data_IF_566267392983
#
_entry.id   IF_566267392983
#
_cell.length_a   1.000
_cell.length_b   1.000
_cell.length_c   1.000
_cell.angle_alpha   90.00
_cell.angle_beta   90.00
_cell.angle_gamma   90.00
#
_symmetry.space_group_name_H-M   'P 1'
#
loop_
_entity.id
_entity.type
_entity.pdbx_description
1 polymer ?
#
# COMPACT_ATOMS: atom_id res chain seq x y z
N UNK A 1 20.45 2.99 12.16
CA UNK A 1 19.75 2.76 10.63
C UNK A 1 18.92 3.69 10.28
N UNK A 2 19.44 4.41 8.87
CA UNK A 2 18.90 5.51 8.07
C UNK A 2 17.84 4.97 7.42
N UNK A 3 16.75 4.99 7.62
CA UNK A 3 15.87 4.59 6.40
C UNK A 3 14.37 6.14 6.89
N UNK A 4 14.12 6.61 5.62
CA UNK A 4 13.74 7.80 5.41
C UNK A 4 14.90 9.14 5.46
N UNK A 5 14.40 9.55 4.15
CA UNK A 5 13.50 10.83 3.77
C UNK A 5 13.50 11.26 2.16
N UNK A 6 12.12 10.46 1.40
CA UNK A 6 11.39 10.90 0.18
C UNK A 6 10.40 11.49 0.77
N UNK A 7 10.73 12.46 1.68
CA UNK A 7 10.01 13.82 1.71
C UNK A 7 10.19 14.26 0.41
N UNK A 8 8.95 14.77 -0.29
CA UNK A 8 8.73 14.92 -1.63
C UNK A 8 9.18 17.01 -0.98
N UNK A 9 10.52 17.68 -0.75
CA UNK A 9 10.03 18.83 -0.79
C UNK A 9 9.74 19.58 -1.68
N UNK A 10 8.80 20.87 -1.70
CA UNK A 10 8.63 21.27 -3.42
C UNK A 10 10.20 21.73 -3.63
N UNK A 11 10.13 21.92 -4.93
CA UNK A 11 11.21 22.44 -5.84
C UNK A 11 11.69 23.99 -5.44
N UNK A 12 10.30 25.03 -5.12
CA UNK A 12 10.55 26.11 -4.52
C UNK A 12 11.99 26.27 -3.10
N UNK A 13 11.49 24.98 -2.16
CA UNK A 13 12.32 25.08 -1.08
C UNK A 13 13.77 24.75 -1.47
N UNK A 14 13.95 23.65 -2.28
CA UNK A 14 15.19 23.63 -3.28
C UNK A 14 15.70 24.53 -3.80
N UNK A 15 14.94 25.61 -4.57
CA UNK A 15 15.96 26.84 -5.26
C UNK A 15 16.44 27.45 -3.86
N UNK A 16 15.76 28.18 -3.55
CA UNK A 16 15.87 28.67 -1.94
C UNK A 16 17.22 28.24 -1.39
N UNK A 17 17.39 26.55 -1.00
CA UNK A 17 18.59 26.19 -0.87
C UNK A 17 19.72 26.03 -1.67
N UNK A 18 19.34 26.04 -3.23
CA UNK A 18 20.64 26.27 -4.09
C UNK A 18 21.38 27.78 -3.71
N UNK A 19 20.26 28.91 -3.70
CA UNK A 19 20.71 30.16 -3.35
C UNK A 19 21.68 30.34 -2.31
N UNK A 20 20.96 29.78 -1.25
CA UNK A 20 21.71 29.68 0.08
C UNK A 20 22.95 29.07 0.26
N UNK A 21 23.37 28.20 -0.43
CA UNK A 21 24.85 27.25 -0.80
C UNK A 21 25.69 27.93 -1.92
N UNK A 22 24.69 28.99 -2.81
CA UNK A 22 25.44 29.76 -3.76
C UNK A 22 26.69 31.10 -3.16
N UNK A 23 25.46 31.61 -1.66
CA UNK A 23 26.15 32.48 -0.99
C UNK A 23 26.75 32.02 -0.04
N UNK A 24 27.79 30.45 0.25
CA UNK A 24 28.15 30.36 0.88
C UNK A 24 27.42 29.40 2.61
N UNK A 25 26.12 29.61 2.50
CA UNK A 25 25.69 29.08 3.92
C UNK A 25 25.56 27.62 4.00
N UNK A 26 26.29 27.14 5.09
CA UNK A 26 26.17 26.05 5.71
C UNK A 26 24.52 24.84 5.44
N UNK A 27 24.16 24.03 5.58
CA UNK A 27 23.34 23.20 5.51
C UNK A 27 22.46 23.28 6.86
N UNK A 28 23.16 23.75 7.80
CA UNK A 28 22.47 23.67 9.34
C UNK A 28 21.75 25.07 9.13
N UNK A 29 22.44 26.45 8.38
CA UNK A 29 21.54 27.33 8.59
C UNK A 29 20.97 27.67 7.90
N UNK A 30 20.86 26.94 6.53
CA UNK A 30 19.98 26.61 5.66
C UNK A 30 18.78 25.82 6.16
N UNK A 31 18.63 24.64 6.65
CA UNK A 31 17.69 24.19 7.12
C UNK A 31 16.57 24.97 8.46
N UNK A 32 17.64 25.99 9.30
CA UNK A 32 16.73 26.82 10.21
C UNK A 32 16.10 27.82 9.29
N UNK A 33 16.49 28.70 8.18
CA UNK A 33 16.12 29.64 7.47
C UNK A 33 14.86 29.15 6.68
N UNK A 34 14.91 27.77 6.35
CA UNK A 34 13.76 27.36 5.44
C UNK A 34 12.69 26.28 6.07
N UNK A 35 12.99 25.96 7.65
CA UNK A 35 11.69 25.59 8.19
C UNK A 35 11.74 23.77 8.03
N UNK A 36 13.13 23.64 7.27
CA UNK A 36 13.39 21.56 7.08
C UNK A 36 14.45 21.13 7.58
N UNK A 37 14.19 19.95 8.02
CA UNK A 37 15.14 19.08 8.76
C UNK A 37 16.50 18.87 8.18
N UNK A 38 18.15 19.52 9.21
CA UNK A 38 19.31 19.71 8.72
C UNK A 38 19.56 18.71 8.25
N UNK A 39 19.32 16.94 8.40
CA UNK A 39 19.31 15.53 7.66
C UNK A 39 19.37 16.09 6.18
N UNK A 40 17.74 16.45 5.96
CA UNK A 40 17.38 16.64 4.58
C UNK A 40 18.30 17.85 3.72
N UNK A 41 18.39 18.93 4.61
CA UNK A 41 19.18 19.93 3.89
C UNK A 41 20.72 19.49 3.17
N UNK A 42 21.37 18.78 4.65
CA UNK A 42 22.52 17.90 4.35
C UNK A 42 22.38 17.24 3.73
N UNK A 43 21.58 16.20 2.62
CA UNK A 43 21.83 15.64 1.55
C UNK A 43 21.69 16.59 0.40
N UNK A 44 20.86 17.34 0.48
CA UNK A 44 20.59 18.32 -0.74
C UNK A 44 21.97 19.28 -0.74
N UNK A 45 22.79 19.54 0.09
CA UNK A 45 24.37 20.04 0.03
C UNK A 45 25.34 18.67 -0.06
N UNK A 46 25.34 17.80 0.13
CA UNK A 46 25.94 16.76 -0.58
C UNK A 46 25.62 16.83 -2.50
N UNK A 47 24.31 16.36 -2.70
CA UNK A 47 23.83 16.44 -4.15
C UNK A 47 24.38 17.89 -4.84
N UNK A 48 24.47 19.15 -3.73
CA UNK A 48 24.65 20.54 -4.84
C UNK A 48 25.94 20.37 -5.10
N UNK A 49 27.36 19.68 -4.47
CA UNK A 49 28.34 19.70 -4.24
C UNK A 49 28.63 18.26 -5.36
N UNK A 50 27.95 17.72 -5.58
CA UNK A 50 28.74 16.43 -6.62
C UNK A 50 27.93 17.17 -8.01
N UNK A 51 26.51 17.06 -7.75
CA UNK A 51 25.83 17.00 -9.45
C UNK A 51 25.76 18.73 -9.64
N UNK A 52 25.91 19.50 -8.82
CA UNK A 52 25.78 20.96 -8.91
C UNK A 52 24.08 21.22 -8.41
N UNK A 53 23.56 22.84 -9.21
CA UNK A 53 22.06 23.09 -8.92
C UNK A 53 21.41 22.25 -10.22
N UNK A 54 21.58 22.19 -11.17
CA UNK A 54 20.88 21.25 -11.67
C UNK A 54 20.80 19.34 -11.42
N UNK A 55 21.38 19.25 -10.52
CA UNK A 55 20.67 17.87 -9.92
C UNK A 55 19.64 17.83 -8.45
N UNK A 56 20.40 18.92 -8.41
CA UNK A 56 19.34 19.43 -6.74
C UNK A 56 17.92 19.55 -7.34
N UNK A 57 17.83 20.69 -8.25
CA UNK A 57 16.84 21.11 -8.78
C UNK A 57 16.30 19.50 -9.75
N UNK A 58 16.57 19.03 -10.27
CA UNK A 58 15.93 17.54 -11.02
C UNK A 58 15.51 16.63 -9.56
N UNK A 59 16.35 16.54 -8.50
CA UNK A 59 15.53 16.09 -7.05
C UNK A 59 14.18 15.45 -7.09
N UNK A 60 13.42 14.33 -7.14
CA UNK A 60 12.22 14.08 -6.87
C UNK A 60 11.09 14.88 -7.90
N UNK A 61 11.65 15.05 -9.17
CA UNK A 61 11.10 15.97 -10.39
C UNK A 61 10.46 14.36 -11.43
N UNK A 62 11.35 13.64 -10.75
CA UNK A 62 11.69 11.79 -11.68
C UNK A 62 10.23 11.33 -11.80
N UNK A 63 9.17 11.84 -11.52
CA UNK A 63 7.82 11.43 -11.79
C UNK A 63 7.08 12.21 -12.83
N UNK A 64 7.37 11.88 -14.46
CA UNK A 64 6.73 11.97 -14.88
C UNK A 64 4.97 11.72 -14.98
N UNK A 65 4.44 12.47 -14.63
CA UNK A 65 3.13 11.94 -14.49
C UNK A 65 2.10 12.04 -15.84
N UNK A 66 1.78 10.50 -16.45
CA UNK A 66 1.54 10.45 -17.23
C UNK A 66 -0.21 10.31 -16.82
N UNK A 67 -1.42 11.52 -17.97
CA UNK A 67 -2.48 10.85 -17.76
C UNK A 67 -2.83 9.54 -18.17
N UNK A 68 -4.35 9.05 -17.13
CA UNK A 68 -5.38 7.66 -17.58
C UNK A 68 -4.92 7.77 -19.18
N UNK A 69 -5.65 8.86 -20.01
CA UNK A 69 -5.67 8.38 -21.37
C UNK A 69 -4.70 7.89 -22.03
N UNK A 70 -3.30 8.69 -21.93
CA UNK A 70 -2.22 9.00 -21.97
C UNK A 70 -1.62 7.35 -22.08
N UNK A 71 -1.87 6.52 -20.78
CA UNK A 71 -1.11 4.94 -20.62
C UNK A 71 -1.91 4.20 -21.38
N UNK A 72 -3.76 4.49 -21.69
CA UNK A 72 -4.51 3.67 -22.05
C UNK A 72 -3.91 3.57 -23.67
N UNK A 73 -4.25 4.84 -24.69
CA UNK A 73 -3.74 4.85 -25.65
C UNK A 73 -2.50 4.16 -26.09
N UNK A 74 -1.49 4.26 -24.94
CA UNK A 74 0.02 3.98 -25.29
C UNK A 74 0.20 1.91 -25.47
N UNK A 75 -0.89 1.99 -24.07
CA UNK A 75 -0.82 0.12 -24.19
C UNK A 75 -1.44 -0.19 -25.07
N UNK A 76 -2.96 0.17 -25.23
CA UNK A 76 -3.42 0.03 -26.82
C UNK A 76 -2.76 -0.23 -27.96
N UNK A 77 -1.78 0.76 -28.66
CA UNK A 77 -1.34 0.81 -29.60
C UNK A 77 -0.18 -0.31 -30.04
N UNK A 78 0.29 -0.75 -28.47
CA UNK A 78 1.82 -1.65 -28.79
C UNK A 78 0.83 -3.07 -28.00
N UNK A 79 -0.16 -3.18 -27.69
CA UNK A 79 -0.82 -4.61 -27.68
C UNK A 79 -2.19 -4.92 -29.08
N UNK A 80 -2.47 -3.48 -29.26
CA UNK A 80 -3.91 -4.10 -30.08
C UNK A 80 -3.52 -3.78 -31.80
N UNK A 81 -2.73 -2.66 -31.48
CA UNK A 81 -2.22 -2.32 -32.90
C UNK A 81 -0.92 -2.52 -33.21
N UNK A 82 0.01 -3.71 -32.48
CA UNK A 82 1.25 -4.06 -33.08
C UNK A 82 2.21 -2.84 -33.21
N UNK A 83 2.16 -2.04 -32.65
CA UNK A 83 3.19 -0.66 -32.30
C UNK A 83 4.50 -0.92 -31.69
N UNK A 84 5.73 -0.86 -32.06
CA UNK A 84 7.09 -0.93 -31.40
C UNK A 84 7.01 -0.17 -30.06
N UNK A 85 7.63 -1.20 -28.79
CA UNK A 85 7.73 0.27 -27.95
C UNK A 85 8.43 1.29 -28.30
N UNK A 86 9.37 1.42 -28.95
CA UNK A 86 10.47 2.51 -29.08
C UNK A 86 9.37 3.79 -29.40
N UNK A 87 8.74 3.13 -31.01
CA UNK A 87 7.78 4.11 -31.57
C UNK A 87 6.51 4.76 -30.67
N UNK A 88 5.79 3.56 -29.55
CA UNK A 88 4.78 4.39 -29.12
C UNK A 88 5.33 5.36 -27.57
N UNK A 89 6.99 4.94 -27.53
CA UNK A 89 7.42 6.00 -26.63
C UNK A 89 7.77 7.13 -27.06
N UNK A 90 8.03 7.36 -28.32
CA UNK A 90 8.17 8.70 -29.18
C UNK A 90 6.95 9.49 -29.35
N UNK A 91 6.10 8.63 -29.60
CA UNK A 91 4.51 9.00 -30.02
C UNK A 91 3.74 9.54 -28.50
N UNK A 92 3.87 8.64 -27.41
CA UNK A 92 2.98 9.43 -26.53
C UNK A 92 4.14 9.83 -25.24
N UNK A 93 5.52 10.36 -26.04
CA UNK A 93 5.95 11.23 -24.83
C UNK A 93 6.52 10.19 -23.51
N UNK A 94 6.44 9.33 -23.33
CA UNK A 94 7.24 8.52 -22.67
C UNK A 94 8.39 7.95 -22.45
N UNK A 95 8.99 9.01 -21.41
CA UNK A 95 10.48 8.89 -21.16
C UNK A 95 11.10 7.54 -20.44
N UNK A 96 9.77 6.52 -20.24
CA UNK A 96 10.89 5.17 -19.37
C UNK A 96 9.56 3.89 -20.17
N UNK A 97 10.82 3.06 -20.87
CA UNK A 97 9.99 1.93 -21.67
C UNK A 97 10.00 1.15 -20.46
N UNK A 98 10.38 0.78 -19.42
CA UNK A 98 9.63 0.51 -18.25
C UNK A 98 8.15 0.57 -17.51
N UNK A 99 8.09 1.98 -17.70
CA UNK A 99 6.83 2.20 -17.57
C UNK A 99 5.76 1.79 -18.22
N UNK A 100 5.89 2.13 -19.66
CA UNK A 100 5.47 1.55 -20.86
C UNK A 100 4.92 -0.20 -20.90
N UNK A 101 6.12 -0.74 -20.61
CA UNK A 101 6.15 -2.50 -20.12
C UNK A 101 5.35 -2.80 -19.46
N UNK A 102 5.39 -2.29 -18.11
CA UNK A 102 4.27 -2.57 -17.38
C UNK A 102 2.90 -2.32 -17.84
N UNK A 103 2.25 -0.88 -18.13
CA UNK A 103 1.11 -0.76 -18.51
C UNK A 103 0.68 -1.72 -19.73
N UNK A 104 1.52 -2.09 -21.13
CA UNK A 104 1.09 -3.09 -21.69
C UNK A 104 0.76 -4.61 -20.87
N UNK A 105 1.78 -5.03 -20.32
CA UNK A 105 1.59 -6.03 -18.68
C UNK A 105 -0.24 -5.89 -18.74
N UNK A 106 -0.44 -5.08 -17.79
CA UNK A 106 -1.75 -4.70 -17.14
C UNK A 106 -2.26 -4.64 -18.21
N UNK A 107 -2.65 -4.27 -19.27
CA UNK A 107 -4.02 -4.09 -20.13
C UNK A 107 -3.82 -5.58 -21.04
N UNK A 108 -3.12 -6.17 -20.72
CA UNK A 108 -3.28 -7.74 -21.44
C UNK A 108 -4.05 -8.32 -20.39
N UNK A 109 -3.92 -8.53 -19.20
CA UNK A 109 -4.83 -8.82 -18.21
C UNK A 109 -6.01 -8.25 -17.86
N UNK A 110 -6.19 -7.13 -17.88
CA UNK A 110 -7.40 -6.39 -17.77
C UNK A 110 -7.74 -5.16 -18.70
N UNK A 111 -7.12 -5.17 -20.26
CA UNK A 111 -7.53 -3.83 -20.87
C UNK A 111 -7.52 -2.58 -19.77
N UNK A 112 -7.86 -1.71 -20.40
CA UNK A 112 -8.41 -0.57 -19.99
C UNK A 112 -8.29 -0.05 -18.82
N UNK A 113 -9.02 -0.87 -17.83
CA UNK A 113 -9.64 -0.62 -16.52
C UNK A 113 -8.49 -1.37 -15.86
N UNK A 114 -7.72 -2.20 -15.71
CA UNK A 114 -6.04 -2.37 -15.20
C UNK A 114 -5.54 -1.14 -14.93
N UNK A 115 -5.27 -0.29 -15.91
CA UNK A 115 -4.95 1.03 -15.80
C UNK A 115 -5.19 1.87 -15.11
N UNK A 116 -6.55 1.56 -14.74
CA UNK A 116 -7.18 3.12 -13.87
C UNK A 116 -6.48 3.08 -12.55
N UNK A 117 -6.18 4.41 -12.05
CA UNK A 117 -5.71 4.31 -10.78
C UNK A 117 -6.17 3.83 -10.21
N UNK A 118 -5.56 2.89 -9.01
CA UNK A 118 -6.38 2.11 -7.73
C UNK A 118 -6.18 3.28 -6.71
N UNK A 119 -7.51 3.58 -5.69
CA UNK A 119 -7.98 3.98 -4.83
C UNK A 119 -6.75 4.09 -3.81
N UNK A 120 -6.25 5.69 -3.55
CA UNK A 120 -5.07 5.44 -2.66
C UNK A 120 -5.17 5.13 -1.38
N UNK A 121 -4.87 4.35 -0.83
CA UNK A 121 -5.06 3.68 0.42
C UNK A 121 -4.52 2.34 0.66
N UNK A 122 -4.01 2.23 2.07
CA UNK A 122 -3.87 0.53 2.17
C UNK A 122 -5.87 0.06 2.78
N UNK A 123 -6.29 -1.10 1.83
CA UNK A 123 -7.32 -1.84 2.26
C UNK A 123 -7.57 -1.22 4.08
N UNK A 124 -8.69 -0.52 4.78
CA UNK A 124 -9.01 -0.49 6.16
C UNK A 124 -9.04 -2.58 6.30
N UNK A 125 -8.19 -2.90 7.01
CA UNK A 125 -7.34 -4.22 7.41
C UNK A 125 -9.03 -5.08 8.22
N UNK A 126 -9.51 -5.43 7.25
CA UNK A 126 -10.40 -6.31 8.13
C UNK A 126 -11.95 -6.21 8.87
N UNK A 127 -12.72 -6.03 8.20
CA UNK A 127 -14.39 -5.90 8.58
C UNK A 127 -14.21 -6.10 10.16
N UNK A 128 -14.69 -5.12 10.74
CA UNK A 128 -14.96 -5.12 12.47
C UNK A 128 -16.21 -6.71 12.20
N UNK A 129 -15.86 -7.50 13.13
CA UNK A 129 -16.78 -8.52 13.18
C UNK A 129 -18.10 -8.03 13.43
N UNK A 130 -18.96 -8.21 12.89
CA UNK A 130 -20.29 -8.30 12.73
C UNK A 130 -20.52 -8.80 14.28
N UNK A 131 -21.18 -7.59 15.24
CA UNK A 131 -21.92 -8.36 16.31
C UNK A 131 -22.84 -9.50 16.08
N UNK A 132 -22.84 -10.81 16.55
CA UNK A 132 -23.85 -11.82 16.48
C UNK A 132 -25.08 -11.18 16.24
N UNK A 133 -25.84 -11.51 15.52
CA UNK A 133 -27.33 -10.83 15.10
C UNK A 133 -27.93 -11.90 16.42
N UNK A 134 -29.12 -11.50 17.14
CA UNK A 134 -29.99 -12.11 18.20
C UNK A 134 -30.29 -13.50 17.78
N UNK A 135 -30.31 -13.92 16.96
CA UNK A 135 -30.59 -15.37 15.96
C UNK A 135 -29.48 -16.23 16.34
N UNK A 136 -28.70 -15.41 15.67
CA UNK A 136 -27.12 -16.67 16.26
C UNK A 136 -26.71 -16.87 17.76
N UNK A 137 -26.86 -15.68 18.85
CA UNK A 137 -26.68 -15.75 19.78
C UNK A 137 -27.49 -16.64 20.40
N UNK A 138 -29.01 -16.95 19.84
CA UNK A 138 -29.95 -17.99 20.43
C UNK A 138 -29.70 -19.23 20.07
N UNK A 139 -28.54 -19.14 19.00
CA UNK A 139 -28.57 -20.92 18.62
C UNK A 139 -27.39 -21.15 19.35
N UNK A 140 -26.63 -20.44 19.84
CA UNK A 140 -25.45 -20.66 20.99
C UNK A 140 -25.90 -20.91 21.80
N UNK A 141 -26.83 -20.56 22.62
CA UNK A 141 -27.38 -20.93 23.74
C UNK A 141 -28.39 -22.18 23.83
N UNK A 142 -28.77 -22.67 22.77
CA UNK A 142 -29.77 -23.44 22.28
C UNK A 142 -28.63 -24.69 22.38
N UNK A 143 -27.28 -24.50 21.56
CA UNK A 143 -26.31 -25.65 21.50
C UNK A 143 -26.01 -26.12 22.66
N UNK A 144 -25.50 -25.36 23.47
CA UNK A 144 -25.30 -24.97 25.30
C UNK A 144 -25.95 -25.55 25.74
N UNK A 145 -27.47 -25.15 26.08
CA UNK A 145 -28.37 -26.23 26.58
C UNK A 145 -28.76 -27.68 26.19
N UNK A 146 -28.51 -27.69 25.09
CA UNK A 146 -28.66 -28.89 24.32
C UNK A 146 -27.57 -30.05 25.11
N UNK A 147 -25.98 -29.07 24.99
CA UNK A 147 -24.95 -30.19 25.02
C UNK A 147 -25.13 -30.51 27.36
N UNK A 148 -25.45 -29.52 28.19
CA UNK A 148 -25.95 -29.77 29.44
C UNK A 148 -26.93 -31.01 29.48
N UNK A 149 -28.30 -30.52 28.72
CA UNK A 149 -29.23 -31.63 28.76
C UNK A 149 -28.75 -33.01 28.81
N UNK A 150 -27.87 -33.14 27.62
CA UNK A 150 -27.31 -34.69 27.07
C UNK A 150 -26.00 -35.21 28.29
N UNK A 151 -25.86 -34.13 28.97
CA UNK A 151 -24.47 -34.44 29.97
C UNK A 151 -25.67 -35.42 31.21
N UNK A 152 -26.38 -34.22 31.68
CA UNK A 152 -27.17 -34.46 32.28
C UNK A 152 -28.37 -36.33 32.77
N UNK A 153 -28.76 -36.35 30.91
CA UNK A 153 -29.09 -37.86 31.00
C UNK A 153 -28.20 -38.62 31.07
N UNK A 154 -26.87 -38.84 30.24
CA UNK A 154 -25.87 -39.52 30.30
C UNK A 154 -25.75 -39.51 32.00
N UNK A 155 -25.86 -38.91 33.06
CA UNK A 155 -25.71 -38.68 34.22
C UNK A 155 -26.12 -39.71 34.67
N UNK A 156 -27.22 -39.22 34.59
CA UNK A 156 -29.16 -40.49 35.41
C UNK A 156 -28.87 -41.84 34.98
N UNK A 157 -28.22 -41.59 33.97
CA UNK A 157 -27.83 -43.36 33.10
C UNK A 157 -27.09 -43.93 33.72
N UNK A 158 -26.30 -43.45 33.85
CA UNK A 158 -25.31 -43.75 34.92
C UNK A 158 -25.23 -44.37 36.02
N UNK A 159 -25.75 -43.36 36.95
CA UNK A 159 -26.50 -43.82 38.37
C UNK A 159 -27.47 -45.10 38.64
N UNK A 160 -28.64 -44.62 37.25
CA UNK A 160 -29.44 -46.25 36.88
C UNK A 160 -28.52 -47.44 36.98
N UNK A 161 -27.77 -47.50 35.98
CA UNK A 161 -27.06 -48.88 35.67
C UNK A 161 -25.92 -48.91 36.62
N UNK A 162 -25.45 -48.05 37.88
CA UNK A 162 -24.84 -48.46 38.87
C UNK A 162 -25.95 -48.87 40.23
N UNK A 163 -26.96 -48.48 40.19
CA UNK A 163 -28.17 -48.96 41.22
C UNK A 163 -28.50 -50.18 40.84
N UNK A 164 -28.66 -51.01 39.70
CA UNK A 164 -29.16 -52.41 38.78
C UNK A 164 -27.78 -53.01 39.20
N UNK A 165 -26.56 -52.79 39.03
CA UNK A 165 -25.27 -53.56 39.29
C UNK A 165 -25.07 -53.83 40.86
N UNK A 166 -25.71 -52.51 41.46
CA UNK A 166 -25.46 -53.01 43.04
C UNK A 166 -26.87 -53.81 43.44
N UNK A 167 -27.50 -54.26 43.08
CA UNK A 167 -29.06 -54.68 43.86
C UNK A 167 -29.22 -56.36 42.96
N UNK A 168 -27.82 -56.57 42.52
CA UNK A 168 -27.77 -58.21 42.53
C UNK A 168 -26.69 -59.06 42.87
N UNK A 169 -26.55 -59.74 44.29
CA UNK A 169 -26.24 -60.64 44.65
C UNK A 169 -27.10 -61.67 45.71
N UNK A 170 -26.97 -62.87 44.98
CA UNK A 170 -28.27 -64.06 45.41
C UNK A 170 -28.22 -63.85 47.03
#
# INVERSE_FOLDING_TARGET
MSVVLGLRHDRLLREQAVEMFERGFGYRLTAGRLGVSAETVREWQKMYRVIGRGGLLAMGVNRATYDYETKVAAARAVVDGGMSKPEAMVRFGIASATSLKKWCRLYREGGAQALKPKPKGRPKGSVRAVPPTREEELQERVRKLEAQVAYLKKSIALKAQRRSQTGTKP
#
